data_IF_290859817351
#
_entry.id   IF_290859817351
#
_cell.length_a   1.000
_cell.length_b   1.000
_cell.length_c   1.000
_cell.angle_alpha   90.00
_cell.angle_beta   90.00
_cell.angle_gamma   90.00
#
_symmetry.space_group_name_H-M   'P 1'
#
loop_
_entity.id
_entity.type
_entity.pdbx_description
1 polymer ?
#
# COMPACT_ATOMS: atom_id res chain seq x y z
N UNK A 1 -6.77 -5.29 -4.67
CA UNK A 1 -7.27 -4.66 -4.09
C UNK A 1 -8.13 -3.38 -5.43
N UNK A 2 -9.39 -3.29 -4.91
CA UNK A 2 -10.19 -2.32 -5.69
C UNK A 2 -9.44 -0.85 -5.79
N UNK A 3 -9.57 -0.01 -6.29
CA UNK A 3 -8.56 1.16 -6.71
C UNK A 3 -9.59 2.04 -5.51
N UNK A 4 -10.84 1.58 -5.43
CA UNK A 4 -11.80 2.82 -4.27
C UNK A 4 -11.89 1.89 -2.98
N UNK A 5 -11.27 1.17 -2.91
CA UNK A 5 -11.24 0.71 -1.24
C UNK A 5 -10.02 0.98 -0.29
N UNK A 6 -8.71 1.43 -1.10
CA UNK A 6 -7.68 2.15 -0.10
C UNK A 6 -8.71 3.38 0.39
N UNK A 7 -8.15 3.36 2.01
CA UNK A 7 -8.14 5.17 2.70
C UNK A 7 -7.37 5.32 3.55
N UNK A 8 -7.09 6.33 4.21
CA UNK A 8 -6.16 6.63 4.89
C UNK A 8 -6.86 5.81 6.42
N UNK A 9 -5.77 4.96 6.97
CA UNK A 9 -6.54 4.32 8.36
C UNK A 9 -6.18 2.73 8.00
N UNK A 10 -6.52 2.57 6.49
CA UNK A 10 -6.96 0.76 6.29
C UNK A 10 -5.56 0.61 6.56
N UNK A 11 -5.72 -1.04 7.06
CA UNK A 11 -4.30 -1.75 7.44
C UNK A 11 -4.19 -2.66 6.03
N UNK A 12 -3.05 -2.57 5.45
CA UNK A 12 -2.62 -3.31 4.15
C UNK A 12 -1.42 -4.02 4.56
N UNK A 13 -1.24 -5.48 2.94
CA UNK A 13 0.20 -5.86 3.14
C UNK A 13 0.76 -5.67 1.93
N UNK A 14 1.86 -5.62 1.85
CA UNK A 14 2.44 -5.73 0.57
C UNK A 14 2.30 -7.20 0.26
N UNK A 15 2.15 -7.05 -1.26
CA UNK A 15 1.76 -8.64 -2.01
C UNK A 15 3.26 -8.94 -2.45
N UNK A 16 3.41 -10.20 -2.50
CA UNK A 16 5.07 -10.96 -2.56
C UNK A 16 5.07 -11.21 -4.27
N UNK A 17 6.03 -10.84 -4.69
CA UNK A 17 6.14 -11.11 -6.04
C UNK A 17 6.54 -9.69 -6.92
N UNK A 18 6.79 -8.58 -6.32
CA UNK A 18 6.78 -7.44 -6.65
C UNK A 18 7.95 -7.27 -6.82
N UNK A 19 8.75 -6.28 -7.52
CA UNK A 19 9.73 -5.78 -7.50
C UNK A 19 10.38 -4.98 -6.42
N UNK A 20 9.53 -4.58 -5.57
CA UNK A 20 10.27 -4.20 -4.17
C UNK A 20 9.46 -5.03 -3.67
N UNK A 21 10.65 -6.61 -3.54
CA UNK A 21 10.99 -7.52 -2.84
C UNK A 21 11.38 -7.62 -1.42
N UNK A 22 12.27 -6.47 -1.22
CA UNK A 22 12.56 -6.00 0.24
C UNK A 22 11.18 -5.95 1.29
N UNK A 23 9.68 -5.44 0.53
CA UNK A 23 9.00 -5.06 1.68
C UNK A 23 7.82 -6.49 1.73
N UNK A 24 8.00 -7.35 0.18
CA UNK A 24 7.00 -8.36 0.48
C UNK A 24 6.50 -8.92 1.91
N UNK A 25 5.24 -8.90 1.67
CA UNK A 25 4.71 -9.44 3.15
C UNK A 25 4.69 -8.53 4.09
N UNK A 26 5.00 -7.16 4.13
CA UNK A 26 4.87 -6.43 5.10
C UNK A 26 3.55 -5.46 5.29
N UNK A 27 3.14 -5.67 6.72
CA UNK A 27 1.63 -4.88 6.85
C UNK A 27 2.02 -3.46 7.44
N UNK A 28 1.02 -2.47 7.31
CA UNK A 28 1.21 -1.30 7.16
C UNK A 28 -0.24 -1.06 7.00
N UNK A 29 -0.28 0.90 7.35
CA UNK A 29 -1.28 1.32 7.40
C UNK A 29 -1.26 2.36 6.46
N UNK A 30 -2.22 2.81 5.72
CA UNK A 30 -2.61 3.51 4.61
C UNK A 30 -2.06 5.00 5.17
N UNK A 31 -1.25 5.96 4.98
CA UNK A 31 -1.66 7.58 5.34
C UNK A 31 -2.19 8.61 4.63
N UNK A 32 -1.70 8.08 3.47
CA UNK A 32 -2.55 9.13 2.43
C UNK A 32 -2.52 8.49 1.02
N UNK A 33 -3.58 8.95 0.08
CA UNK A 33 -3.91 8.78 -1.12
C UNK A 33 -3.98 9.59 -1.93
N UNK A 34 -3.14 9.64 -2.88
CA UNK A 34 -2.89 10.41 -3.93
C UNK A 34 -3.38 10.01 -5.14
N UNK A 35 -3.98 10.73 -6.27
CA UNK A 35 -4.09 10.60 -7.26
C UNK A 35 -5.47 10.39 -7.89
N UNK A 36 -5.95 9.86 -9.02
CA UNK A 36 -7.52 9.51 -9.43
C UNK A 36 -7.58 7.69 -9.54
N UNK A 37 -8.67 7.42 -9.81
CA UNK A 37 -8.83 6.04 -9.78
C UNK A 37 -7.99 4.92 -10.84
N UNK A 38 -7.70 5.76 -11.60
CA UNK A 38 -6.47 5.20 -12.31
C UNK A 38 -4.94 4.67 -12.35
N UNK A 39 -4.60 5.72 -11.66
CA UNK A 39 -3.18 6.37 -10.94
C UNK A 39 -3.07 6.51 -9.67
N UNK A 40 -3.79 5.79 -8.77
CA UNK A 40 -4.14 5.66 -7.23
C UNK A 40 -2.58 5.38 -6.48
N UNK A 41 -1.74 6.11 -6.06
CA UNK A 41 -0.72 6.06 -5.10
C UNK A 41 -1.33 6.17 -3.97
N UNK A 42 -0.43 5.43 -2.89
CA UNK A 42 -0.92 4.97 -1.51
C UNK A 42 0.89 5.64 -0.67
N UNK A 43 0.45 6.41 0.31
CA UNK A 43 1.57 6.32 1.50
C UNK A 43 1.30 5.40 2.59
N UNK A 44 2.09 4.35 2.91
CA UNK A 44 1.87 3.25 3.58
C UNK A 44 3.13 3.15 4.52
N UNK A 45 2.19 3.22 6.13
CA UNK A 45 3.86 3.34 7.15
C UNK A 45 3.73 2.03 7.19
N UNK A 46 4.97 1.34 6.88
CA UNK A 46 5.10 -0.25 7.16
C UNK A 46 5.33 -0.12 8.96
N UNK A 47 5.20 -1.80 9.06
CA UNK A 47 5.38 -2.27 10.58
C UNK A 47 6.49 -1.83 11.21
N UNK A 48 7.66 -2.03 10.32
CA UNK A 48 9.25 -1.40 10.20
C UNK A 48 9.39 -0.07 10.57
N UNK A 49 8.24 0.59 10.35
CA UNK A 49 8.16 2.16 10.70
C UNK A 49 8.86 3.19 9.45
N UNK A 50 9.10 2.50 8.55
CA UNK A 50 9.30 3.12 7.15
C UNK A 50 7.71 3.76 6.53
N UNK A 51 7.84 4.66 5.86
CA UNK A 51 6.54 5.48 5.13
C UNK A 51 7.57 5.02 3.62
N UNK A 52 6.38 4.46 2.44
CA UNK A 52 6.87 4.02 1.57
C UNK A 52 5.73 4.21 0.79
N UNK A 53 6.05 4.92 -0.79
CA UNK A 53 4.53 4.75 -1.56
C UNK A 53 4.34 3.38 -2.60
N UNK A 54 3.30 3.53 -2.46
CA UNK A 54 3.08 2.21 -3.16
C UNK A 54 1.42 2.22 -4.69
N UNK A 55 1.70 2.09 -5.48
CA UNK A 55 0.74 1.60 -6.28
C UNK A 55 -0.69 1.03 -5.35
N UNK A 56 -2.00 0.98 -5.37
CA UNK A 56 -2.94 0.43 -5.11
C UNK A 56 -2.83 -1.11 -5.32
N UNK A 57 -2.40 -1.74 -6.88
CA UNK A 57 -2.18 -2.86 -7.08
C UNK A 57 -1.02 -3.51 -6.59
N UNK A 58 -0.38 -2.56 -5.66
CA UNK A 58 0.84 -3.87 -4.91
C UNK A 58 0.67 -3.97 -3.63
N UNK A 59 -0.52 -3.86 -2.85
CA UNK A 59 -0.96 -3.50 -1.95
C UNK A 59 -2.37 -5.14 -1.99
N UNK A 60 -2.45 -5.65 -0.64
CA UNK A 60 -3.87 -6.03 -0.21
C UNK A 60 -4.19 -5.82 0.91
N UNK A 61 -5.53 -6.46 1.13
CA UNK A 61 -6.31 -6.05 2.36
C UNK A 61 -5.55 -6.82 3.78
N UNK A 62 -5.09 -6.61 4.53
CA UNK A 62 -4.20 -7.17 5.89
C UNK A 62 -5.40 -7.42 6.77
#
# INVERSE_FOLDING_TARGET
>A
MQSHEPHPGMTVRVKAGHWKSKFDGMRGTVEHRWGHPHHLALDVLLEDGRLQLFWFHELEKA
#
